data_IF_466759903577
#
_entry.id   IF_466759903577
#
_cell.length_a   1.000
_cell.length_b   1.000
_cell.length_c   1.000
_cell.angle_alpha   90.00
_cell.angle_beta   90.00
_cell.angle_gamma   90.00
#
_symmetry.space_group_name_H-M   'P 1'
#
loop_
_entity.id
_entity.type
_entity.pdbx_description
1 polymer ?
#
# COMPACT_ATOMS: atom_id res chain seq x y z
N UNK A 1 9.39 -22.37 -13.65
CA UNK A 1 11.21 -21.45 -12.76
C UNK A 1 11.70 -21.13 -14.23
N UNK A 2 11.87 -21.14 -15.57
CA UNK A 2 12.00 -20.92 -16.84
C UNK A 2 11.35 -19.55 -17.28
N UNK A 3 10.27 -19.07 -16.90
CA UNK A 3 9.63 -17.84 -17.20
C UNK A 3 10.02 -17.05 -16.12
N UNK A 4 10.32 -17.12 -14.90
CA UNK A 4 10.86 -16.12 -14.06
C UNK A 4 12.37 -15.95 -14.45
N UNK A 5 12.76 -16.66 -14.74
CA UNK A 5 14.34 -16.27 -15.52
C UNK A 5 14.38 -15.17 -16.74
N UNK A 6 13.42 -15.47 -17.64
CA UNK A 6 13.66 -14.99 -18.40
C UNK A 6 13.27 -13.29 -18.18
N UNK A 7 12.30 -13.69 -16.86
CA UNK A 7 11.47 -11.90 -16.37
C UNK A 7 12.56 -11.42 -16.18
N UNK A 8 13.16 -12.19 -14.97
CA UNK A 8 14.80 -11.57 -14.47
C UNK A 8 15.79 -11.00 -15.26
N UNK A 9 16.04 -11.46 -16.70
CA UNK A 9 17.21 -11.16 -17.14
C UNK A 9 16.26 -9.84 -18.32
N UNK A 10 15.44 -10.01 -18.74
CA UNK A 10 14.85 -8.82 -19.42
C UNK A 10 15.03 -7.45 -18.63
N UNK A 11 14.51 -7.67 -16.98
CA UNK A 11 14.44 -6.74 -15.86
C UNK A 11 15.66 -5.93 -15.86
N UNK A 12 17.10 -6.74 -15.76
CA UNK A 12 18.02 -6.63 -15.65
C UNK A 12 18.88 -6.25 -16.80
N UNK A 13 18.77 -6.47 -18.09
CA UNK A 13 19.04 -6.16 -19.28
C UNK A 13 18.71 -4.57 -19.70
N UNK A 14 17.61 -3.84 -18.95
CA UNK A 14 16.95 -2.98 -19.18
C UNK A 14 16.72 -2.28 -18.14
N UNK A 15 17.60 -2.42 -16.50
CA UNK A 15 17.85 -2.02 -15.40
C UNK A 15 15.96 -1.34 -15.21
N UNK A 16 15.12 -2.38 -15.22
CA UNK A 16 13.34 -2.13 -14.67
C UNK A 16 13.65 -2.36 -13.33
N UNK A 17 13.10 -2.12 -12.19
CA UNK A 17 13.09 -2.44 -10.98
C UNK A 17 11.73 -3.72 -10.66
N UNK A 18 11.88 -4.63 -10.12
CA UNK A 18 10.49 -5.75 -10.15
C UNK A 18 9.91 -5.45 -8.83
N UNK A 19 8.56 -5.18 -8.87
CA UNK A 19 7.92 -5.00 -7.43
C UNK A 19 7.13 -7.10 -7.50
N UNK A 20 7.73 -7.26 -6.41
CA UNK A 20 7.22 -8.29 -5.49
C UNK A 20 6.03 -8.26 -4.98
N UNK A 21 4.96 -9.10 -4.89
CA UNK A 21 3.37 -8.65 -4.64
C UNK A 21 2.71 -9.96 -4.07
N UNK A 22 2.67 -9.88 -3.00
CA UNK A 22 2.31 -10.68 -2.04
C UNK A 22 0.67 -10.16 -1.62
N UNK A 23 -0.19 -10.81 -1.52
CA UNK A 23 -1.63 -10.92 -1.26
C UNK A 23 -1.99 -12.23 -0.45
N UNK A 24 -2.87 -11.98 0.30
CA UNK A 24 -3.81 -13.02 1.49
C UNK A 24 -4.47 -13.91 0.20
N UNK A 25 -4.72 -13.75 -1.22
CA UNK A 25 -5.07 -14.94 -2.02
C UNK A 25 -4.40 -15.96 -2.45
N UNK A 26 -3.20 -15.15 -2.60
CA UNK A 26 -1.60 -15.93 -2.89
C UNK A 26 -1.22 -17.03 -1.42
N UNK A 27 -1.77 -16.71 -0.42
CA UNK A 27 -1.94 -17.95 0.46
C UNK A 27 -2.74 -18.77 0.79
N UNK A 28 -2.64 -19.97 1.09
CA UNK A 28 -3.78 -20.69 1.47
C UNK A 28 -3.95 -21.09 2.79
N UNK A 29 -4.11 -19.62 3.06
CA UNK A 29 -4.92 -19.22 4.57
C UNK A 29 -6.37 -19.75 4.71
N UNK A 30 -6.04 -20.92 5.74
CA UNK A 30 -7.11 -21.29 6.22
C UNK A 30 -7.52 -20.11 7.40
N UNK A 31 -8.79 -19.67 7.33
CA UNK A 31 -8.94 -18.16 7.92
C UNK A 31 -8.68 -18.39 9.41
N UNK A 32 -7.31 -18.50 9.70
CA UNK A 32 -7.07 -18.38 11.19
C UNK A 32 -6.51 -16.82 11.47
N UNK A 33 -7.08 -15.76 12.47
CA UNK A 33 -6.69 -14.68 12.12
C UNK A 33 -5.35 -14.18 13.62
N UNK A 34 -4.20 -16.00 13.21
CA UNK A 34 -3.13 -15.20 14.17
C UNK A 34 -1.75 -15.10 13.33
N UNK A 35 -1.06 -14.55 14.43
CA UNK A 35 0.67 -14.25 14.16
C UNK A 35 0.99 -15.50 13.40
N UNK A 36 0.65 -16.74 12.74
CA UNK A 36 0.76 -18.02 12.12
C UNK A 36 1.08 -17.68 10.56
N UNK A 37 -0.08 -16.13 10.30
CA UNK A 37 -0.03 -15.71 8.94
C UNK A 37 0.46 -14.76 8.82
N UNK A 38 1.44 -14.54 9.47
CA UNK A 38 2.61 -12.92 9.33
C UNK A 38 3.62 -13.85 8.93
N UNK A 39 4.03 -15.06 9.56
CA UNK A 39 5.33 -15.88 9.38
C UNK A 39 5.02 -16.04 7.93
N UNK A 40 3.85 -16.61 7.30
CA UNK A 40 3.75 -17.23 5.86
C UNK A 40 3.92 -16.73 5.28
N UNK A 41 3.70 -14.99 5.45
CA UNK A 41 4.19 -13.96 4.31
C UNK A 41 5.63 -13.95 3.97
N UNK A 42 6.33 -13.57 5.62
CA UNK A 42 7.73 -13.50 5.31
C UNK A 42 8.38 -14.59 5.00
N UNK A 43 7.80 -15.73 5.32
CA UNK A 43 8.98 -16.89 4.66
C UNK A 43 8.32 -17.27 2.92
N UNK A 44 7.21 -16.88 2.38
CA UNK A 44 6.86 -16.66 0.82
C UNK A 44 8.21 -15.83 0.71
N UNK A 45 8.02 -14.80 0.94
CA UNK A 45 9.10 -13.43 0.73
C UNK A 45 10.33 -13.67 0.53
N UNK A 46 10.83 -14.49 1.84
CA UNK A 46 12.29 -14.85 1.65
C UNK A 46 12.28 -15.78 0.42
N UNK A 47 11.57 -16.33 0.41
CA UNK A 47 12.02 -17.65 -0.68
C UNK A 47 11.83 -16.78 -1.70
N UNK A 48 10.70 -16.23 -1.94
CA UNK A 48 11.41 -15.16 -3.36
C UNK A 48 12.26 -14.41 -3.56
N UNK A 49 12.60 -13.66 -2.65
CA UNK A 49 14.19 -12.82 -2.33
C UNK A 49 15.36 -13.70 -3.17
N UNK A 50 15.34 -15.18 -2.46
CA UNK A 50 16.51 -15.88 -2.66
C UNK A 50 16.50 -16.26 -3.93
N UNK A 51 15.16 -16.31 -4.88
CA UNK A 51 15.27 -16.84 -6.14
C UNK A 51 16.10 -15.26 -6.61
N UNK A 52 15.53 -14.32 -6.45
CA UNK A 52 16.19 -12.87 -7.42
C UNK A 52 17.55 -12.75 -6.73
N UNK A 53 18.26 -13.39 -5.37
CA UNK A 53 19.69 -13.39 -4.86
C UNK A 53 20.31 -14.06 -5.87
N UNK A 54 19.88 -15.45 -6.24
CA UNK A 54 20.78 -16.07 -7.31
C UNK A 54 20.81 -15.61 -8.65
N UNK A 55 20.00 -14.70 -9.05
CA UNK A 55 20.27 -13.69 -10.47
C UNK A 55 21.04 -12.77 -10.07
N UNK A 56 21.41 -12.19 -9.50
CA UNK A 56 22.04 -10.83 -9.09
C UNK A 56 21.40 -9.73 -8.82
N UNK A 57 20.26 -10.26 -8.66
CA UNK A 57 19.24 -9.11 -8.99
C UNK A 57 18.38 -8.36 -8.03
N UNK A 58 18.55 -8.82 -6.72
CA UNK A 58 17.89 -8.40 -5.40
C UNK A 58 18.06 -7.15 -5.33
N UNK A 59 18.65 -5.97 -5.46
CA UNK A 59 18.97 -4.73 -5.02
C UNK A 59 17.93 -3.91 -5.98
N UNK A 60 17.23 -4.31 -6.99
CA UNK A 60 16.50 -3.82 -7.78
C UNK A 60 14.62 -4.16 -7.40
N UNK A 61 14.70 -4.58 -6.15
CA UNK A 61 13.13 -5.16 -5.97
C UNK A 61 12.56 -3.91 -4.91
N UNK A 62 11.19 -3.97 -5.10
CA UNK A 62 9.93 -3.21 -4.46
C UNK A 62 9.38 -4.04 -4.08
N UNK A 63 8.66 -4.68 -2.52
CA UNK A 63 7.93 -4.95 -1.81
C UNK A 63 6.70 -4.76 -2.25
N UNK A 64 5.86 -5.45 -1.87
CA UNK A 64 3.70 -5.27 -1.55
C UNK A 64 3.48 -6.52 -1.05
N UNK A 65 3.02 -6.04 0.61
CA UNK A 65 2.60 -7.38 1.21
C UNK A 65 0.60 -7.03 1.20
N UNK A 66 -0.01 -7.38 0.70
CA UNK A 66 -1.49 -6.90 0.80
C UNK A 66 -2.18 -7.63 1.49
N UNK A 67 -2.84 -7.40 2.41
CA UNK A 67 -4.35 -8.30 2.81
C UNK A 67 -5.42 -7.36 2.98
N UNK A 68 -6.58 -7.90 2.59
CA UNK A 68 -8.08 -7.45 2.70
C UNK A 68 -8.83 -6.90 4.19
N UNK A 69 -7.41 -7.12 5.41
CA UNK A 69 -7.73 -6.72 6.49
C UNK A 69 -6.72 -5.77 6.69
N UNK A 70 -7.26 -4.21 7.30
CA UNK A 70 -6.13 -3.09 7.83
C UNK A 70 -5.12 -3.53 8.94
N UNK A 71 -5.74 -4.10 9.56
CA UNK A 71 -4.84 -4.61 10.48
C UNK A 71 -3.63 -5.33 10.78
N UNK A 72 -4.15 -6.84 9.61
CA UNK A 72 -2.45 -7.60 9.29
C UNK A 72 -2.14 -6.51 8.65
N UNK A 73 -2.60 -5.64 7.47
CA UNK A 73 -1.61 -5.29 6.65
C UNK A 73 -0.74 -3.93 6.67
N UNK A 74 -1.34 -3.25 7.97
CA UNK A 74 -0.78 -2.41 8.99
C UNK A 74 0.95 -3.22 9.81
N UNK A 75 0.43 -4.21 10.06
CA UNK A 75 1.15 -4.97 10.84
C UNK A 75 2.26 -5.39 9.96
N UNK A 76 1.99 -6.01 8.74
CA UNK A 76 2.44 -6.81 7.52
C UNK A 76 3.79 -5.42 6.78
N UNK A 77 3.53 -4.04 7.06
CA UNK A 77 4.17 -3.44 6.51
C UNK A 77 5.35 -2.95 7.35
N UNK A 78 4.80 -2.17 8.79
CA UNK A 78 5.49 -2.28 9.60
C UNK A 78 6.78 -3.13 10.23
N UNK A 79 6.18 -4.46 10.31
CA UNK A 79 7.20 -5.50 10.48
C UNK A 79 8.82 -5.34 9.01
N UNK A 80 7.97 -5.42 7.83
CA UNK A 80 8.70 -5.60 6.71
C UNK A 80 9.66 -4.61 6.54
N UNK A 81 8.98 -2.91 7.40
CA UNK A 81 10.54 -2.25 7.49
C UNK A 81 11.64 -2.23 8.12
N UNK A 82 11.36 -2.81 8.73
CA UNK A 82 12.21 -3.32 9.78
C UNK A 82 13.01 -4.00 9.69
N UNK A 83 12.61 -5.70 8.33
CA UNK A 83 13.22 -6.16 8.60
C UNK A 83 13.85 -6.06 7.27
N UNK A 84 13.56 -5.78 6.21
CA UNK A 84 14.00 -5.42 4.89
C UNK A 84 14.58 -4.47 4.48
N UNK A 85 15.40 -4.27 3.78
CA UNK A 85 16.29 -2.82 3.06
C UNK A 85 15.49 -2.35 1.79
N UNK A 86 14.46 -3.10 1.57
CA UNK A 86 14.11 -2.93 0.06
C UNK A 86 12.43 -1.54 0.15
N UNK A 87 12.29 -0.90 -0.80
CA UNK A 87 11.45 0.36 -1.40
C UNK A 87 10.14 -0.65 -1.04
N UNK A 88 9.04 -0.50 0.02
CA UNK A 88 7.86 -0.64 0.41
C UNK A 88 6.50 -0.23 -0.89
N UNK A 89 5.62 -0.94 -1.37
CA UNK A 89 4.78 0.18 -2.05
C UNK A 89 3.31 -0.77 -0.59
N UNK A 90 2.90 0.29 -0.76
CA UNK A 90 2.13 0.13 0.20
C UNK A 90 0.34 0.42 -0.05
N UNK A 91 -0.36 -0.54 0.76
CA UNK A 91 -1.40 -0.88 -0.09
C UNK A 91 -2.54 -1.75 0.37
N UNK A 92 -3.68 -1.21 0.51
CA UNK A 92 -4.81 -2.46 1.05
C UNK A 92 -5.77 -2.70 -0.36
N UNK A 93 -5.61 -4.25 -0.45
CA UNK A 93 -6.11 -4.98 -1.12
C UNK A 93 -7.45 -5.22 -0.93
N UNK A 94 -8.53 -4.82 -2.32
CA UNK A 94 -10.04 -5.59 -2.36
C UNK A 94 -10.77 -4.05 -0.85
N UNK A 95 -10.56 -3.46 -1.19
CA UNK A 95 -10.56 -2.20 -0.04
C UNK A 95 -12.44 -1.95 0.24
N UNK A 96 -12.89 -2.46 -1.43
CA UNK A 96 -14.32 -2.07 -1.10
C UNK A 96 -14.76 -0.65 -2.29
N UNK A 97 -15.96 -0.10 -2.05
CA UNK A 97 -16.35 0.86 -3.20
C UNK A 97 -16.59 2.26 -2.28
N UNK A 98 -16.64 3.57 -2.97
CA UNK A 98 -16.75 4.45 -2.12
C UNK A 98 -16.05 5.41 -1.30
N UNK A 99 -16.73 5.82 -0.30
CA UNK A 99 -15.82 6.61 0.70
C UNK A 99 -15.55 5.37 2.14
N UNK A 100 -16.65 4.20 1.68
CA UNK A 100 -16.01 3.21 2.93
C UNK A 100 -14.93 2.28 2.44
N UNK A 101 -14.39 2.19 1.19
CA UNK A 101 -13.00 1.64 0.75
C UNK A 101 -12.14 2.43 1.08
N UNK A 102 -12.41 3.98 0.60
CA UNK A 102 -11.51 5.38 1.39
C UNK A 102 -10.88 4.71 2.57
N UNK A 103 -11.82 4.87 3.35
CA UNK A 103 -12.35 5.21 4.87
C UNK A 103 -11.04 4.02 5.26
N UNK A 104 -11.51 2.33 4.61
CA UNK A 104 -10.83 1.12 5.13
C UNK A 104 -9.20 0.73 4.87
N UNK A 105 -9.10 1.81 3.40
CA UNK A 105 -7.54 1.80 2.95
C UNK A 105 -6.89 2.95 3.80
N UNK A 106 -7.23 3.57 4.59
CA UNK A 106 -7.26 5.14 5.26
C UNK A 106 -6.54 4.50 6.86
N UNK A 107 -7.09 3.48 7.21
CA UNK A 107 -6.87 3.10 8.55
C UNK A 107 -5.58 2.56 8.47
N UNK A 108 -5.29 1.82 7.41
CA UNK A 108 -3.85 1.10 7.54
C UNK A 108 -2.48 2.18 6.69
N UNK A 109 -3.14 3.03 6.35
CA UNK A 109 -2.23 3.92 5.41
C UNK A 109 -1.36 5.28 6.31
N UNK A 110 -2.75 5.82 6.56
CA UNK A 110 -2.40 6.84 7.24
C UNK A 110 -1.03 6.77 8.48
N UNK A 111 -1.27 5.64 9.50
CA UNK A 111 -0.35 5.42 10.32
C UNK A 111 1.14 5.01 9.75
N UNK A 112 1.02 4.45 8.70
CA UNK A 112 2.13 4.06 7.96
C UNK A 112 3.05 5.54 7.43
N UNK A 113 2.05 6.21 6.85
CA UNK A 113 2.49 7.33 6.39
C UNK A 113 3.26 8.05 7.05
N UNK A 114 3.00 8.09 8.52
CA UNK A 114 2.97 9.14 9.45
C UNK A 114 4.44 8.50 10.48
N UNK A 115 4.67 6.94 10.06
CA UNK A 115 6.10 6.37 10.15
C UNK A 115 6.99 6.56 9.52
N UNK A 116 6.56 7.31 8.69
CA UNK A 116 7.64 8.05 7.50
C UNK A 116 7.12 5.75 6.19
N UNK A 117 6.89 5.29 6.25
CA UNK A 117 6.67 3.87 5.83
C UNK A 117 5.73 4.35 4.42
N UNK A 118 6.25 3.72 3.61
CA UNK A 118 6.16 3.67 2.26
C UNK A 118 6.83 4.69 0.83
N UNK A 119 7.22 3.64 -0.33
CA UNK A 119 7.91 4.36 -1.05
C UNK A 119 7.35 5.16 -2.01
N UNK A 120 5.91 4.24 -2.53
CA UNK A 120 4.82 4.44 -3.13
C UNK A 120 3.99 3.90 -2.71
N UNK A 121 2.38 3.89 -2.90
CA UNK A 121 0.89 4.22 -2.74
C UNK A 121 0.14 3.28 -3.67
N UNK A 122 -0.95 2.72 -3.50
CA UNK A 122 -2.06 2.36 -3.91
C UNK A 122 -3.34 2.44 -3.08
N UNK A 123 -4.41 3.06 -3.61
CA UNK A 123 -5.46 2.43 -2.69
C UNK A 123 -6.09 1.31 -3.94
N UNK A 124 -6.84 0.59 -3.59
CA UNK A 124 -7.63 -0.08 -4.48
C UNK A 124 -8.80 -0.03 -4.09
N UNK A 125 -9.64 0.31 -5.33
CA UNK A 125 -11.54 1.04 -5.07
C UNK A 125 -12.15 -0.41 -5.94
N UNK A 126 -13.45 -0.35 -6.03
CA UNK A 126 -14.03 -1.08 -6.89
C UNK A 126 -15.18 -0.23 -7.52
N UNK A 127 -13.89 0.98 -8.22
CA UNK A 127 -14.05 2.22 -9.04
C UNK A 127 -13.16 2.62 -9.90
N UNK A 128 -13.47 3.69 -10.62
CA UNK A 128 -12.81 4.14 -11.61
C UNK A 128 -11.27 4.09 -11.19
N UNK A 129 -10.11 4.36 -12.07
CA UNK A 129 -9.05 4.05 -11.36
C UNK A 129 -8.80 6.25 -11.18
N UNK A 130 -9.75 6.85 -11.81
CA UNK A 130 -9.23 8.29 -11.53
C UNK A 130 -9.72 8.37 -9.83
N UNK A 131 -10.75 7.81 -9.57
CA UNK A 131 -11.22 8.00 -8.24
C UNK A 131 -10.18 7.37 -7.24
N UNK A 132 -9.41 6.55 -7.45
CA UNK A 132 -7.89 5.64 -6.28
C UNK A 132 -7.19 6.82 -6.16
N UNK A 133 -6.82 7.24 -7.98
CA UNK A 133 -5.95 8.67 -8.03
C UNK A 133 -5.86 10.05 -7.18
N UNK A 134 -7.45 10.32 -7.33
CA UNK A 134 -8.24 11.52 -6.24
C UNK A 134 -8.17 10.82 -4.44
N UNK A 135 -8.57 9.91 -4.72
CA UNK A 135 -8.31 9.65 -3.29
C UNK A 135 -7.21 9.64 -2.53
N UNK A 136 -5.91 9.19 -2.60
CA UNK A 136 -4.60 9.07 -2.73
C UNK A 136 -4.63 10.56 -2.60
N UNK A 137 -4.41 11.16 -3.71
CA UNK A 137 -4.08 12.66 -3.58
C UNK A 137 -4.92 13.76 -2.32
N UNK A 138 -6.03 13.13 -2.00
CA UNK A 138 -6.32 13.83 -1.09
C UNK A 138 -6.28 13.59 0.39
N UNK A 139 -6.10 11.63 0.77
CA UNK A 139 -5.26 11.43 1.71
C UNK A 139 -3.90 12.62 1.76
N UNK A 140 -2.72 12.38 0.93
CA UNK A 140 -2.03 12.74 1.10
C UNK A 140 -1.60 14.47 1.15
N UNK A 141 -2.76 15.42 1.08
CA UNK A 141 -3.14 16.35 1.00
C UNK A 141 -3.31 16.62 2.52
N UNK A 142 -4.52 15.80 3.50
CA UNK A 142 -4.67 15.67 4.50
C UNK A 142 -3.80 15.71 5.77
N UNK A 143 -2.57 14.55 5.03
CA UNK A 143 -1.49 14.24 5.69
C UNK A 143 -0.45 15.33 6.06
N UNK A 144 -0.60 16.30 4.61
CA UNK A 144 0.46 17.17 4.79
C UNK A 144 1.93 16.74 3.76
N UNK A 145 1.75 15.53 3.10
CA UNK A 145 2.91 15.36 2.37
C UNK A 145 2.70 15.86 1.18
N UNK A 146 1.74 16.00 0.51
CA UNK A 146 1.54 16.88 -0.83
C UNK A 146 1.12 18.37 -0.44
N UNK A 147 2.05 19.03 -0.70
CA UNK A 147 1.92 20.53 -0.61
C UNK A 147 1.40 21.66 -1.97
N UNK A 148 0.98 20.84 -3.23
CA UNK A 148 0.90 21.60 -4.51
C UNK A 148 0.03 22.98 -4.66
N UNK A 149 -1.08 22.71 -3.63
CA UNK A 149 -2.45 23.25 -3.69
C UNK A 149 -2.87 23.50 -1.70
N UNK A 150 -3.47 24.71 -2.24
CA UNK A 150 -4.02 25.33 -0.35
C UNK A 150 -4.66 24.43 -0.34
N UNK A 151 -4.74 24.22 1.10
CA UNK A 151 -5.42 23.83 1.98
C UNK A 151 -6.98 24.65 2.50
N UNK A 152 -7.95 24.01 1.93
CA UNK A 152 -9.25 24.46 2.46
C UNK A 152 -10.23 23.97 3.69
N UNK A 153 -9.81 24.81 4.57
CA UNK A 153 -10.38 24.51 5.69
C UNK A 153 -12.01 25.38 5.69
N UNK A 154 -13.08 24.81 5.97
CA UNK A 154 -14.55 25.13 6.25
C UNK A 154 -15.05 24.85 7.34
N UNK A 155 -15.73 25.88 7.73
CA UNK A 155 -16.55 25.77 8.91
C UNK A 155 -18.08 24.76 8.45
N UNK A 156 -18.78 23.68 9.47
CA UNK A 156 -19.69 22.89 9.32
C UNK A 156 -20.70 23.98 9.78
N UNK A 157 -20.55 24.97 9.69
CA UNK A 157 -21.80 25.96 10.90
C UNK A 157 -22.04 25.40 12.28
N UNK A 158 -22.58 25.84 12.94
CA UNK A 158 -23.35 25.97 14.34
C UNK A 158 -24.33 27.06 14.51
N UNK A 159 -25.40 27.42 15.20
CA UNK A 159 -26.14 28.11 15.83
C UNK A 159 -25.78 29.18 15.94
N UNK A 160 -24.54 29.93 15.66
CA UNK A 160 -24.14 31.16 15.52
C UNK A 160 -23.28 32.22 14.04
N UNK A 161 -23.85 30.85 13.08
CA UNK A 161 -23.48 30.86 12.33
C UNK A 161 -24.22 32.32 11.48
N UNK A 162 -23.85 33.19 10.59
CA UNK A 162 -24.74 34.39 10.06
C UNK A 162 -24.52 34.48 8.66
N UNK A 163 -23.69 33.24 8.04
CA UNK A 163 -23.57 33.48 6.45
C UNK A 163 -24.19 31.99 5.97
N UNK A 164 -24.46 31.69 4.71
CA UNK A 164 -25.16 30.48 4.40
C UNK A 164 -23.69 30.15 3.37
N UNK A 165 -22.72 29.04 4.27
CA UNK A 165 -21.54 28.68 4.32
C UNK A 165 -21.31 27.52 2.99
N UNK A 166 -22.50 26.85 2.94
CA UNK A 166 -23.22 25.94 1.76
C UNK A 166 -23.36 26.22 0.39
N UNK A 167 -23.08 27.77 0.09
CA UNK A 167 -23.13 28.70 -1.23
C UNK A 167 -21.75 29.38 -1.19
N UNK A 168 -20.79 29.06 -0.39
CA UNK A 168 -19.49 29.96 -1.13
C UNK A 168 -18.66 28.59 -1.90
#
# INVERSE_FOLDING_TARGET
QDDLKEIIERAKYFNIPIRIGINSGSLSLNHTKDTSSINEYFSLLDSTIDIFKKYDYDKNLVLALKSTDPNLTFKLYRAAAELYPYPLHIGLTESGFGPVGAIRSSICLVPLLQLGIGNTIRISLSDSPITEVETVNALLKGLGLKNDVPTLITCPTCGRTQCDVSNL
#
